data_IF_288596279648
#
_entry.id   IF_288596279648
#
_cell.length_a   1.000
_cell.length_b   1.000
_cell.length_c   1.000
_cell.angle_alpha   90.00
_cell.angle_beta   90.00
_cell.angle_gamma   90.00
#
_symmetry.space_group_name_H-M   'P 1'
#
loop_
_entity.id
_entity.type
_entity.pdbx_description
1 polymer ?
#
# COMPACT_ATOMS: atom_id res chain seq x y z
N UNK A 1 -5.49 -2.78 -19.22
CA UNK A 1 -5.57 -1.72 -18.12
C UNK A 1 -6.41 -2.97 -17.50
N UNK A 2 -5.21 -2.53 -15.84
CA UNK A 2 -5.37 -3.79 -14.64
C UNK A 2 -6.46 -3.10 -14.12
N UNK A 3 -7.74 -4.08 -13.40
CA UNK A 3 -8.73 -3.53 -12.48
C UNK A 3 -8.80 -3.99 -11.23
N UNK A 4 -9.28 -3.42 -10.08
CA UNK A 4 -9.27 -4.26 -9.21
C UNK A 4 -10.74 -3.55 -8.28
N UNK A 5 -11.44 -4.54 -7.85
CA UNK A 5 -12.98 -4.40 -7.23
C UNK A 5 -12.56 -3.73 -5.80
N UNK A 6 -13.70 -2.71 -6.21
CA UNK A 6 -13.89 -2.13 -4.50
C UNK A 6 -14.17 -2.70 -3.66
N UNK A 7 -13.55 -2.79 -2.48
CA UNK A 7 -14.49 -3.26 -1.14
C UNK A 7 -15.31 -2.68 -0.38
N UNK A 8 -15.90 -1.53 -1.20
CA UNK A 8 -16.83 -0.96 -0.30
C UNK A 8 -17.99 -1.50 -1.29
N UNK A 9 -18.12 -1.29 -2.01
CA UNK A 9 -19.30 -1.05 -3.09
C UNK A 9 -19.34 -2.63 -4.56
N UNK A 10 -18.34 -3.28 -4.18
CA UNK A 10 -17.97 -4.19 -4.99
C UNK A 10 -17.75 -3.94 -6.50
N UNK A 11 -17.97 -2.95 -6.92
CA UNK A 11 -17.50 -2.11 -8.82
C UNK A 11 -15.84 -2.11 -8.58
N UNK A 12 -15.96 -2.81 -10.22
CA UNK A 12 -14.60 -2.59 -10.73
C UNK A 12 -14.37 -1.44 -11.12
N UNK A 13 -13.11 -0.83 -10.58
CA UNK A 13 -12.12 0.36 -10.70
C UNK A 13 -10.80 0.23 -11.22
N UNK A 14 -10.32 0.75 -11.89
CA UNK A 14 -8.74 1.14 -12.16
C UNK A 14 -8.66 0.98 -10.73
N UNK A 15 -7.10 0.43 -11.02
CA UNK A 15 -5.75 -0.27 -9.81
C UNK A 15 -4.78 0.66 -9.52
N UNK A 16 -5.07 1.79 -10.16
CA UNK A 16 -4.35 3.18 -9.98
C UNK A 16 -5.56 4.02 -9.62
N UNK A 17 -6.63 4.34 -9.47
CA UNK A 17 -7.30 5.20 -8.72
C UNK A 17 -7.13 5.44 -7.50
N UNK A 18 -7.42 6.21 -6.86
CA UNK A 18 -7.03 6.69 -5.66
C UNK A 18 -8.12 6.85 -4.65
N UNK A 19 -9.14 6.89 -5.20
CA UNK A 19 -10.60 6.88 -4.53
C UNK A 19 -11.21 5.74 -5.30
N UNK A 20 -12.56 5.49 -5.44
CA UNK A 20 -13.33 4.66 -5.95
C UNK A 20 -14.59 5.89 -6.50
N UNK A 21 -14.62 6.38 -8.02
CA UNK A 21 -15.57 6.92 -8.45
C UNK A 21 -16.82 6.66 -8.29
N UNK A 22 -17.68 5.95 -7.56
CA UNK A 22 -18.46 5.32 -7.51
C UNK A 22 -19.42 5.83 -6.50
N UNK A 23 -18.48 5.19 -5.02
CA UNK A 23 -18.76 4.88 -3.54
C UNK A 23 -17.92 6.26 -2.53
N UNK A 24 -17.16 6.80 -3.44
CA UNK A 24 -15.94 7.84 -2.56
C UNK A 24 -15.05 6.77 -1.87
N UNK A 25 -15.07 5.56 -1.83
CA UNK A 25 -14.03 5.00 -0.93
C UNK A 25 -12.48 4.92 -1.62
N UNK A 26 -12.10 5.82 0.04
CA UNK A 26 -10.49 6.17 -0.24
C UNK A 26 -9.40 4.62 -0.66
N UNK A 27 -8.66 4.64 -1.09
CA UNK A 27 -7.53 3.11 -1.34
C UNK A 27 -6.23 3.86 -1.12
N UNK A 28 -5.97 3.34 0.47
CA UNK A 28 -4.62 3.67 0.74
C UNK A 28 -3.95 2.88 -0.11
N UNK A 29 -2.44 3.58 -0.75
CA UNK A 29 -1.54 4.28 -0.99
C UNK A 29 -0.25 3.46 -0.37
N UNK A 30 0.37 2.62 -0.06
CA UNK A 30 1.80 2.61 0.50
C UNK A 30 2.73 3.25 0.58
N UNK A 31 3.07 4.33 1.40
CA UNK A 31 4.10 5.28 0.99
C UNK A 31 5.53 4.83 0.57
N UNK A 32 6.38 4.31 -0.22
CA UNK A 32 7.64 3.81 -0.70
C UNK A 32 8.51 4.00 0.39
N UNK A 33 8.40 5.46 1.21
CA UNK A 33 9.20 6.00 2.05
C UNK A 33 9.61 5.04 3.31
N UNK A 34 8.29 4.85 3.97
CA UNK A 34 7.61 3.96 5.21
C UNK A 34 8.07 3.10 5.20
N UNK A 35 7.92 1.93 3.71
CA UNK A 35 9.02 0.31 3.64
C UNK A 35 10.19 0.73 3.40
N UNK A 36 10.85 1.56 3.24
CA UNK A 36 12.15 1.62 2.95
C UNK A 36 12.84 1.67 4.33
N UNK A 37 12.18 2.57 4.88
CA UNK A 37 12.51 2.97 6.53
C UNK A 37 12.46 1.62 7.33
N UNK A 38 10.94 1.01 7.12
CA UNK A 38 10.90 -0.35 8.16
C UNK A 38 12.26 -1.35 7.52
N UNK A 39 12.86 -1.62 5.97
CA UNK A 39 13.63 -2.54 5.46
C UNK A 39 15.28 -1.66 6.47
N UNK A 40 15.51 -1.08 6.14
CA UNK A 40 16.58 -0.36 7.28
C UNK A 40 16.65 -0.11 8.71
N UNK A 41 15.45 -0.28 9.14
CA UNK A 41 15.80 -0.62 10.50
C UNK A 41 15.43 -2.22 10.85
N UNK A 42 14.61 -2.74 10.20
CA UNK A 42 15.23 -4.62 10.18
C UNK A 42 16.84 -4.81 10.00
N UNK A 43 17.31 -4.31 9.07
CA UNK A 43 18.66 -4.61 8.80
C UNK A 43 19.43 -4.21 9.78
N UNK A 44 19.63 -3.18 10.27
CA UNK A 44 19.95 -2.59 11.53
C UNK A 44 20.07 -3.48 12.76
N UNK A 45 18.73 -3.51 13.23
CA UNK A 45 18.58 -4.45 13.84
C UNK A 45 18.83 -6.14 13.67
N UNK A 46 18.91 -6.44 12.89
CA UNK A 46 19.66 -7.84 12.31
C UNK A 46 21.63 -7.86 12.73
N UNK A 47 21.57 -6.73 12.19
CA UNK A 47 23.62 -6.44 12.37
C UNK A 47 23.28 -6.49 14.09
N UNK A 48 22.91 -5.72 14.86
CA UNK A 48 23.47 -5.09 16.44
C UNK A 48 23.02 -7.23 16.85
N UNK A 49 22.02 -7.90 16.52
CA UNK A 49 21.87 -8.38 17.05
C UNK A 49 22.87 -9.90 16.69
N UNK A 50 23.95 -9.72 15.90
CA UNK A 50 24.39 -10.34 15.43
C UNK A 50 26.39 -10.15 16.20
N UNK A 51 26.66 -8.44 16.30
CA UNK A 51 27.79 -8.15 16.84
C UNK A 51 27.70 -8.35 18.13
#
# INVERSE_FOLDING_TARGET
MKKKECPSCAMEVDQKSKACPICGYEFTQPNPAWIWLAIVLIIIFLLYSIL
#
